data_IF_512083877876
#
_entry.id   IF_512083877876
#
_cell.length_a   1.000
_cell.length_b   1.000
_cell.length_c   1.000
_cell.angle_alpha   90.00
_cell.angle_beta   90.00
_cell.angle_gamma   90.00
#
_symmetry.space_group_name_H-M   'P 1'
#
loop_
_entity.id
_entity.type
_entity.pdbx_description
1 polymer ?
#
# COMPACT_ATOMS: atom_id res chain seq x y z
N UNK A 1 -4.82 -4.15 -1.10
CA UNK A 1 -4.13 -3.24 -0.74
C UNK A 1 -4.66 -2.05 -1.04
N UNK A 2 -5.73 -1.61 -0.39
CA UNK A 2 -6.45 -0.59 -0.56
C UNK A 2 -6.90 -0.30 0.63
N UNK A 3 -6.34 0.51 1.21
CA UNK A 3 -6.43 1.11 2.94
C UNK A 3 -6.38 2.60 3.46
N UNK A 4 -7.05 3.40 3.87
CA UNK A 4 -6.53 4.38 4.61
C UNK A 4 -4.62 4.58 4.64
N UNK A 5 -4.12 5.90 4.33
CA UNK A 5 -2.77 5.69 4.45
C UNK A 5 -1.55 5.49 3.31
N UNK A 6 -2.59 4.16 2.08
CA UNK A 6 -1.94 4.06 1.16
C UNK A 6 -1.13 4.80 0.67
N UNK A 7 -0.18 4.60 -0.50
CA UNK A 7 1.16 5.12 -1.48
C UNK A 7 0.83 4.32 -3.18
N UNK A 8 0.45 5.28 -3.43
CA UNK A 8 -0.18 5.08 -4.80
C UNK A 8 1.11 5.66 -5.57
N UNK A 9 1.82 4.91 -6.92
CA UNK A 9 3.00 5.22 -7.47
C UNK A 9 3.05 6.47 -8.83
N UNK A 10 3.76 7.23 -8.26
CA UNK A 10 3.88 8.87 -8.98
C UNK A 10 4.18 8.25 -10.21
N UNK A 11 3.76 9.33 -11.44
CA UNK A 11 3.77 9.60 -12.89
C UNK A 11 3.73 8.34 -13.32
N UNK A 12 2.71 7.25 -13.34
CA UNK A 12 2.27 6.30 -13.99
C UNK A 12 0.44 5.89 -13.59
N UNK A 13 -0.55 5.84 -14.49
CA UNK A 13 -1.43 4.86 -14.08
C UNK A 13 -1.40 4.12 -12.72
N UNK A 14 -2.61 4.60 -12.35
CA UNK A 14 -2.71 3.59 -11.01
C UNK A 14 -3.97 2.75 -11.06
N UNK A 15 -4.26 1.93 -11.11
CA UNK A 15 -5.43 0.36 -11.06
C UNK A 15 -5.93 0.60 -10.05
N UNK A 16 -7.55 1.38 -9.83
CA UNK A 16 -7.84 0.61 -8.75
C UNK A 16 -8.94 -0.53 -8.99
N UNK A 17 -9.22 -1.06 -8.41
CA UNK A 17 -10.36 -2.12 -8.82
C UNK A 17 -10.79 -2.62 -7.11
N UNK A 18 -11.91 -3.10 -7.19
CA UNK A 18 -12.93 -3.43 -6.11
C UNK A 18 -14.26 -4.19 -6.54
N UNK A 19 -14.94 -4.70 -6.04
CA UNK A 19 -16.33 -5.51 -5.97
C UNK A 19 -17.60 -4.87 -5.84
N UNK A 20 -18.75 -5.43 -6.42
CA UNK A 20 -19.87 -5.07 -6.11
C UNK A 20 -20.84 -6.11 -6.68
N UNK A 21 -22.43 -5.23 -6.80
CA UNK A 21 -23.48 -5.47 -7.61
C UNK A 21 -23.66 -5.94 -9.25
N UNK A 22 -23.39 -6.85 -9.64
CA UNK A 22 -23.39 -6.89 -11.05
C UNK A 22 -24.01 -5.91 -11.70
N UNK A 23 -23.76 -5.27 -12.85
CA UNK A 23 -24.62 -4.93 -13.11
C UNK A 23 -24.43 -2.63 -12.85
N UNK A 24 -24.19 -2.29 -11.74
CA UNK A 24 -24.45 -1.44 -10.89
C UNK A 24 -23.19 -0.69 -11.37
N UNK A 25 -23.47 0.65 -11.69
CA UNK A 25 -22.30 2.17 -12.16
C UNK A 25 -21.80 2.04 -10.69
N UNK A 26 -20.09 2.39 -11.11
CA UNK A 26 -19.29 3.13 -9.75
C UNK A 26 -19.07 3.92 -9.87
N UNK A 27 -19.11 5.34 -9.47
CA UNK A 27 -18.12 6.42 -9.50
C UNK A 27 -17.07 6.89 -8.46
N UNK A 28 -15.53 6.66 -9.25
CA UNK A 28 -14.88 7.12 -8.68
C UNK A 28 -14.71 8.36 -8.32
N UNK A 29 -14.04 9.11 -7.52
CA UNK A 29 -13.53 10.71 -6.88
C UNK A 29 -12.26 10.85 -6.57
N UNK A 30 -11.59 11.08 -7.16
CA UNK A 30 -10.17 10.95 -6.93
C UNK A 30 -9.17 12.02 -7.62
N UNK A 31 -8.44 12.97 -6.72
CA UNK A 31 -7.51 14.05 -7.36
C UNK A 31 -8.28 15.23 -7.88
N UNK A 32 -9.49 15.28 -7.42
CA UNK A 32 -10.46 16.43 -7.96
C UNK A 32 -10.75 16.15 -9.45
N UNK A 33 -10.77 14.47 -9.77
CA UNK A 33 -11.32 13.91 -11.20
C UNK A 33 -12.53 12.66 -10.72
N UNK A 34 -13.38 12.20 -11.82
CA UNK A 34 -14.44 11.88 -11.73
C UNK A 34 -14.32 10.20 -12.65
N UNK A 35 -14.50 9.55 -12.19
CA UNK A 35 -13.96 8.34 -13.12
C UNK A 35 -14.81 7.64 -13.09
N UNK A 36 -15.82 6.48 -13.63
CA UNK A 36 -16.43 6.14 -14.01
C UNK A 36 -16.70 4.67 -14.64
N UNK A 37 -16.81 3.40 -14.27
CA UNK A 37 -17.20 2.05 -14.82
C UNK A 37 -18.57 1.47 -14.20
N UNK A 38 -18.55 0.30 -14.27
CA UNK A 38 -19.44 -0.83 -13.69
C UNK A 38 -19.01 -1.56 -14.12
N UNK A 39 -19.48 -2.34 -13.02
CA UNK A 39 -19.44 -3.94 -12.27
C UNK A 39 -19.71 -5.00 -13.06
N UNK A 40 -18.42 -5.83 -13.76
CA UNK A 40 -18.93 -6.91 -14.63
C UNK A 40 -19.53 -7.77 -13.98
N UNK A 41 -19.69 -8.94 -14.89
CA UNK A 41 -20.72 -10.16 -14.48
C UNK A 41 -19.94 -10.79 -13.48
N UNK A 42 -18.57 -10.76 -13.20
CA UNK A 42 -17.64 -11.98 -12.00
C UNK A 42 -18.34 -10.83 -10.51
N UNK A 43 -18.62 -9.73 -10.69
CA UNK A 43 -19.17 -8.79 -9.67
C UNK A 43 -17.52 -8.08 -9.23
N UNK A 44 -17.02 -7.52 -10.53
CA UNK A 44 -15.59 -6.76 -10.05
C UNK A 44 -15.54 -5.72 -10.96
N UNK A 45 -15.09 -4.69 -11.12
CA UNK A 45 -14.75 -3.32 -11.49
C UNK A 45 -13.39 -3.26 -11.20
N UNK A 46 -13.04 -2.15 -12.38
CA UNK A 46 -11.42 -1.48 -12.78
C UNK A 46 -11.67 -0.34 -12.80
N UNK A 47 -10.63 1.08 -12.50
CA UNK A 47 -10.87 1.83 -13.22
C UNK A 47 -8.90 2.42 -12.95
N UNK A 48 -8.28 2.73 -14.42
CA UNK A 48 -7.03 3.27 -14.39
C UNK A 48 -7.11 4.73 -14.04
N UNK A 49 -6.45 5.24 -13.53
CA UNK A 49 -6.49 6.43 -13.27
C UNK A 49 -5.23 7.15 -13.53
N UNK A 50 -5.12 8.45 -14.13
CA UNK A 50 -4.10 9.41 -14.93
C UNK A 50 -2.59 9.47 -13.55
N UNK A 51 -1.77 9.82 -14.68
CA UNK A 51 -0.74 9.55 -13.81
C UNK A 51 -0.74 10.97 -12.92
N UNK A 52 -0.50 10.85 -11.59
CA UNK A 52 -0.29 12.19 -10.71
C UNK A 52 1.31 12.23 -10.18
N UNK A 53 1.60 13.22 -9.92
CA UNK A 53 2.78 14.13 -9.30
C UNK A 53 2.39 13.59 -7.70
N UNK A 54 3.42 14.06 -6.64
CA UNK A 54 3.54 13.91 -5.35
C UNK A 54 3.15 15.24 -5.22
N UNK A 55 2.71 15.44 -3.73
CA UNK A 55 2.08 16.54 -3.43
C UNK A 55 1.45 16.27 -1.74
N UNK A 56 -0.07 17.06 -0.93
CA UNK A 56 -0.54 17.04 -0.53
C UNK A 56 -1.05 15.02 -0.31
N UNK A 57 -1.53 14.53 0.91
CA UNK A 57 -2.30 13.21 0.67
C UNK A 57 -3.67 14.30 0.41
N UNK A 58 -4.19 12.70 -0.35
CA UNK A 58 -5.88 12.89 -0.91
C UNK A 58 -6.73 11.87 -0.75
N UNK A 59 -8.39 12.03 -0.54
CA UNK A 59 -9.03 10.84 -0.11
C UNK A 59 -9.45 10.36 -1.40
N UNK A 60 -10.13 8.96 -1.77
CA UNK A 60 -10.96 8.37 -2.72
C UNK A 60 -11.84 8.31 -2.28
N UNK A 61 -13.25 8.45 -3.05
CA UNK A 61 -14.57 8.03 -2.58
C UNK A 61 -15.09 7.34 -3.74
N UNK A 62 -15.36 6.25 -3.77
CA UNK A 62 -16.10 5.23 -4.32
C UNK A 62 -17.64 5.09 -3.91
N UNK A 63 -18.72 5.42 -4.89
CA UNK A 63 -20.16 5.73 -4.61
C UNK A 63 -20.77 4.63 -5.64
N UNK A 64 -21.51 3.16 -5.28
CA UNK A 64 -22.50 2.10 -5.89
C UNK A 64 -23.62 2.27 -5.67
N UNK A 65 -24.55 2.99 -5.86
CA UNK A 65 -25.70 3.37 -5.63
C UNK A 65 -26.19 3.71 -4.43
N UNK A 66 -26.32 3.22 -3.45
CA UNK A 66 -26.57 3.91 -1.63
C UNK A 66 -24.85 3.67 -1.21
N UNK A 67 -24.10 2.76 -1.46
CA UNK A 67 -22.86 2.38 -0.75
C UNK A 67 -21.55 3.22 -1.42
N UNK A 68 -21.09 3.84 -0.30
CA UNK A 68 -20.07 4.87 -0.31
C UNK A 68 -19.04 4.54 0.78
N UNK A 69 -17.62 4.47 -0.42
CA UNK A 69 -16.23 4.10 0.47
C UNK A 69 -15.06 5.00 0.42
N UNK A 70 -14.88 5.33 1.48
CA UNK A 70 -13.75 5.96 1.54
C UNK A 70 -12.18 5.47 1.84
N UNK A 71 -10.84 5.99 1.02
CA UNK A 71 -9.97 5.93 2.07
C UNK A 71 -9.42 7.14 1.76
N UNK A 72 -8.67 7.15 3.03
CA UNK A 72 -7.94 8.50 3.63
C UNK A 72 -6.28 8.53 3.18
N UNK A 73 -6.15 9.91 3.89
CA UNK A 73 -4.55 10.29 3.58
C UNK A 73 -3.55 8.89 2.51
N UNK A 74 -4.08 8.91 1.44
CA UNK A 74 -3.49 8.47 -0.06
C UNK A 74 -2.72 9.61 -0.53
N UNK A 75 -1.21 9.06 -0.50
CA UNK A 75 0.04 9.61 -0.88
C UNK A 75 0.39 8.95 -2.30
N UNK A 76 0.84 10.10 -2.78
CA UNK A 76 1.86 10.00 -4.18
C UNK A 76 3.18 9.65 -4.34
N UNK A 77 3.60 8.67 -4.45
CA UNK A 77 5.26 8.58 -3.80
C UNK A 77 5.59 7.28 -4.63
N UNK A 78 6.67 6.88 -4.57
CA UNK A 78 7.65 5.88 -4.83
C UNK A 78 7.24 4.21 -4.32
N UNK A 79 6.71 3.41 -4.88
CA UNK A 79 6.24 2.23 -4.54
C UNK A 79 7.17 0.94 -4.70
N UNK A 80 7.49 0.72 -3.59
CA UNK A 80 8.61 -0.89 -3.37
C UNK A 80 7.97 -1.88 -3.21
N UNK A 81 8.65 -3.44 -4.05
CA UNK A 81 8.30 -4.38 -3.02
C UNK A 81 9.55 -5.03 -2.50
N UNK A 82 8.89 -5.26 -1.63
CA UNK A 82 10.43 -6.08 -0.98
C UNK A 82 10.07 -7.26 -0.47
N UNK A 83 10.59 -8.07 -1.43
CA UNK A 83 10.28 -9.72 -0.99
C UNK A 83 11.45 -10.63 -0.77
N UNK A 84 11.30 -11.41 -0.19
CA UNK A 84 12.42 -12.81 0.10
C UNK A 84 12.12 -13.55 1.02
N UNK A 85 12.94 -14.00 1.73
CA UNK A 85 12.70 -14.61 3.36
C UNK A 85 13.76 -14.01 4.76
N UNK A 86 13.83 -14.96 5.27
CA UNK A 86 14.52 -14.38 6.83
C UNK A 86 14.86 -13.24 6.62
N UNK A 87 15.96 -12.86 6.01
CA UNK A 87 16.25 -11.45 6.04
C UNK A 87 15.20 -10.13 5.93
N UNK A 88 14.85 -10.85 4.77
CA UNK A 88 13.77 -9.66 4.87
C UNK A 88 12.51 -9.48 5.93
N UNK A 89 11.84 -10.32 6.32
CA UNK A 89 10.96 -10.78 6.88
C UNK A 89 11.42 -10.05 8.46
N UNK A 90 12.75 -10.55 9.25
CA UNK A 90 13.64 -9.80 10.47
C UNK A 90 12.96 -8.46 10.40
N UNK A 91 12.39 -8.17 11.31
CA UNK A 91 11.28 -6.87 11.70
C UNK A 91 12.72 -5.70 12.76
N UNK A 92 12.36 -4.34 12.64
CA UNK A 92 12.91 -3.18 13.02
C UNK A 92 12.81 -3.64 14.65
N UNK A 93 11.45 -4.57 15.39
CA UNK A 93 11.74 -5.01 16.43
C UNK A 93 12.51 -5.78 16.97
N UNK A 94 13.33 -6.73 16.50
CA UNK A 94 13.88 -7.41 17.01
C UNK A 94 15.65 -7.70 17.14
N UNK A 95 16.16 -5.80 16.79
CA UNK A 95 17.06 -5.17 17.20
C UNK A 95 17.11 -5.30 18.64
N UNK A 96 18.82 -5.15 19.01
CA UNK A 96 18.88 -4.46 20.05
C UNK A 96 18.27 -3.44 20.95
N UNK A 97 18.87 -2.11 19.49
CA UNK A 97 18.33 -0.59 19.40
C UNK A 97 17.16 -0.12 18.87
N UNK A 98 16.17 -1.27 18.90
CA UNK A 98 15.11 -1.19 18.32
C UNK A 98 14.24 0.36 18.47
N UNK A 99 14.40 0.12 20.19
CA UNK A 99 13.50 1.46 21.01
C UNK A 99 14.63 3.06 20.55
N UNK A 100 15.81 3.39 20.28
CA UNK A 100 16.56 4.08 19.53
C UNK A 100 15.73 4.54 18.28
N UNK A 101 16.25 3.30 17.91
CA UNK A 101 16.02 3.94 16.00
C UNK A 101 13.95 4.44 16.10
N UNK A 102 12.97 3.83 16.87
CA UNK A 102 12.13 4.23 16.75
C UNK A 102 11.97 5.31 17.17
N UNK A 103 12.57 5.87 18.49
CA UNK A 103 12.61 7.27 18.47
C UNK A 103 13.08 8.40 17.26
N UNK A 104 13.80 8.01 16.68
CA UNK A 104 14.81 8.33 15.18
C UNK A 104 13.60 8.56 13.76
N UNK A 105 12.50 7.67 13.95
CA UNK A 105 11.72 7.75 12.74
C UNK A 105 10.86 8.81 12.94
N UNK A 106 11.08 9.55 11.58
CA UNK A 106 10.31 10.73 11.09
C UNK A 106 8.64 10.16 10.26
N UNK A 107 8.03 10.93 11.62
CA UNK A 107 6.57 10.62 10.94
C UNK A 107 6.20 11.28 9.34
N UNK A 108 5.71 10.11 8.70
CA UNK A 108 5.14 11.08 7.54
C UNK A 108 6.01 10.77 6.16
N UNK A 109 7.28 10.65 6.12
CA UNK A 109 7.70 10.06 5.01
C UNK A 109 8.08 8.38 4.36
N UNK A 110 7.66 7.57 5.39
CA UNK A 110 7.45 6.13 4.43
C UNK A 110 6.05 5.70 5.19
N UNK A 111 5.13 4.50 4.87
CA UNK A 111 4.11 3.58 4.82
C UNK A 111 4.69 2.12 4.17
N UNK A 112 3.92 1.31 4.91
CA UNK A 112 4.08 -0.56 4.82
C UNK A 112 2.80 -1.05 4.67
N UNK A 113 3.15 -1.62 3.79
CA UNK A 113 1.75 -3.02 3.49
C UNK A 113 2.44 -4.27 3.41
N UNK A 114 2.34 -5.21 5.09
CA UNK A 114 2.79 -6.60 5.13
C UNK A 114 1.88 -7.23 4.78
N UNK A 115 1.80 -8.33 3.35
CA UNK A 115 1.24 -9.47 2.74
C UNK A 115 1.07 -10.63 3.85
N UNK A 116 0.10 -10.62 4.40
CA UNK A 116 -0.10 -11.78 5.37
C UNK A 116 0.10 -13.20 4.84
N UNK A 117 1.24 -14.03 5.07
CA UNK A 117 1.60 -15.02 4.50
C UNK A 117 0.66 -16.52 4.29
N UNK A 118 0.32 -16.35 3.06
CA UNK A 118 -0.75 -17.19 2.64
C UNK A 118 0.24 -18.59 1.72
N UNK A 119 -0.62 -19.39 1.53
CA UNK A 119 -0.16 -20.45 0.55
C UNK A 119 -1.92 -21.02 -0.58
N UNK A 120 -1.67 -20.61 -1.93
CA UNK A 120 -2.20 -20.67 -2.56
C UNK A 120 -1.96 -21.72 -3.65
N UNK A 121 -2.80 -22.61 -4.00
CA UNK A 121 -2.33 -23.69 -5.07
C UNK A 121 -2.56 -22.93 -6.77
N UNK A 122 -3.67 -22.00 -6.78
CA UNK A 122 -3.87 -21.29 -8.08
C UNK A 122 -3.71 -20.11 -7.36
N UNK A 123 -2.79 -18.75 -8.50
CA UNK A 123 -2.72 -17.98 -8.62
C UNK A 123 -4.16 -17.11 -8.03
N UNK A 124 -4.08 -16.36 -7.07
CA UNK A 124 -5.57 -15.48 -7.47
C UNK A 124 -5.54 -13.81 -7.44
N UNK A 125 -6.15 -13.27 -7.87
CA UNK A 125 -6.51 -11.74 -7.79
C UNK A 125 -6.51 -11.24 -6.41
N UNK A 126 -7.05 -11.91 -5.31
CA UNK A 126 -7.32 -11.60 -3.82
C UNK A 126 -6.22 -11.70 -2.94
N UNK A 127 -5.76 -10.37 -2.15
CA UNK A 127 -4.91 -10.28 -1.21
C UNK A 127 -5.64 -10.76 -0.03
N UNK A 128 -5.08 -11.37 0.95
CA UNK A 128 -5.48 -11.28 2.27
C UNK A 128 -5.27 -9.74 2.66
N UNK A 129 -6.48 -9.89 3.58
CA UNK A 129 -6.56 -8.65 4.30
C UNK A 129 -5.76 -7.89 5.18
N UNK A 130 -4.95 -6.68 4.92
CA UNK A 130 -3.98 -6.14 5.71
C UNK A 130 -4.03 -4.67 5.18
N UNK A 131 -3.51 -3.59 6.42
CA UNK A 131 -3.41 -2.11 6.14
C UNK A 131 -2.30 -1.56 5.76
N UNK A 132 -2.09 -0.76 5.23
CA UNK A 132 -0.84 0.42 5.23
C UNK A 132 -0.27 1.27 6.55
N UNK A 133 0.41 1.32 6.66
CA UNK A 133 1.09 1.96 8.24
C UNK A 133 2.04 2.75 7.84
N UNK A 134 1.94 3.43 9.07
CA UNK A 134 3.46 4.21 9.52
C UNK A 134 4.78 3.44 9.51
N UNK A 135 5.55 4.23 8.77
CA UNK A 135 6.52 3.71 9.08
C UNK A 135 7.41 4.23 10.26
N UNK A 136 7.02 4.56 11.49
CA UNK A 136 6.88 5.19 12.81
C UNK A 136 6.29 4.56 14.02
N UNK A 137 6.29 5.24 15.04
CA UNK A 137 5.92 4.91 16.47
C UNK A 137 5.67 3.32 16.51
N UNK A 138 5.01 2.72 17.47
CA UNK A 138 4.85 1.32 17.01
C UNK A 138 4.59 0.60 16.44
N UNK A 139 4.26 1.15 15.35
CA UNK A 139 4.17 0.08 14.02
C UNK A 139 5.63 -0.29 13.27
N UNK A 140 6.48 0.95 13.49
CA UNK A 140 7.64 0.66 13.21
C UNK A 140 8.21 -0.64 13.15
N UNK A 141 8.01 -1.44 14.90
CA UNK A 141 8.82 -2.27 15.14
C UNK A 141 8.46 -3.89 14.57
N UNK A 142 7.33 -3.71 13.54
CA UNK A 142 6.51 -4.98 12.59
C UNK A 142 7.64 -4.52 11.36
N UNK A 143 7.62 -3.75 11.13
CA UNK A 143 8.37 -3.56 9.68
C UNK A 143 9.68 -4.03 9.28
N UNK A 144 9.71 -4.98 8.35
CA UNK A 144 11.46 -5.34 7.64
C UNK A 144 12.00 -4.38 8.19
N UNK A 145 13.12 -4.85 8.98
CA UNK A 145 13.90 -3.78 9.05
C UNK A 145 15.05 -3.52 8.44
N UNK A 146 15.47 -4.59 6.98
CA UNK A 146 15.62 -4.72 5.41
C UNK A 146 15.08 -3.13 4.83
N UNK A 147 13.71 -3.33 4.68
CA UNK A 147 12.85 -2.50 4.03
C UNK A 147 12.76 -1.32 4.98
N UNK A 148 12.96 -0.89 5.98
CA UNK A 148 13.05 0.23 6.46
C UNK A 148 14.13 0.97 6.52
N UNK A 149 15.06 0.12 6.57
CA UNK A 149 16.62 1.16 6.27
C UNK A 149 16.69 1.52 4.93
N UNK A 150 16.53 0.57 3.66
CA UNK A 150 16.50 0.99 2.03
C UNK A 150 15.28 2.05 2.51
N UNK A 151 13.93 2.26 2.94
CA UNK A 151 13.73 3.78 2.98
C UNK A 151 13.71 5.16 3.37
N UNK A 152 14.57 4.63 4.72
CA UNK A 152 14.74 5.92 5.83
C UNK A 152 16.61 6.21 4.94
N UNK A 153 17.09 5.70 3.88
CA UNK A 153 18.67 6.73 3.24
C UNK A 153 17.78 6.80 2.02
N UNK A 154 16.69 6.33 1.55
CA UNK A 154 16.10 6.86 0.09
C UNK A 154 15.53 7.55 0.02
N UNK A 155 14.65 7.93 0.97
CA UNK A 155 13.71 8.71 0.66
C UNK A 155 13.96 10.45 1.23
N UNK A 156 15.20 10.42 1.63
CA UNK A 156 15.87 12.26 1.99
C UNK A 156 16.47 12.25 0.70
N UNK A 157 16.61 11.08 -0.24
CA UNK A 157 17.24 12.14 -1.83
C UNK A 157 16.60 11.98 -2.87
N UNK A 158 15.08 11.47 -2.52
CA UNK A 158 14.02 11.12 -3.66
C UNK A 158 13.13 12.56 -3.17
N UNK A 159 12.73 12.98 -2.12
CA UNK A 159 11.93 14.16 -1.76
C UNK A 159 10.45 13.81 -1.72
N UNK A 160 10.30 12.42 -1.76
CA UNK A 160 8.63 11.61 -2.02
C UNK A 160 8.81 10.70 -1.18
N UNK A 161 7.09 10.73 -0.90
CA UNK A 161 6.80 9.70 0.03
C UNK A 161 7.33 8.18 -0.60
N UNK A 162 7.62 7.13 0.45
CA UNK A 162 7.69 5.88 -0.13
C UNK A 162 6.67 5.09 0.56
N UNK A 163 6.14 3.95 -0.58
CA UNK A 163 5.38 3.09 -0.25
C UNK A 163 6.08 1.25 -0.02
N UNK A 164 6.12 0.66 1.03
CA UNK A 164 6.59 -0.02 0.92
C UNK A 164 6.04 -1.39 1.18
N UNK A 165 5.77 -2.81 0.05
CA UNK A 165 4.75 -3.61 0.02
C UNK A 165 5.59 -4.51 0.54
N UNK A 166 5.84 -5.51 1.62
CA UNK A 166 6.56 -6.57 2.15
C UNK A 166 5.70 -7.58 2.23
N UNK A 167 6.65 -8.74 1.41
CA UNK A 167 5.73 -9.92 1.04
C UNK A 167 7.28 -10.83 1.37
N UNK A 168 7.57 -11.47 2.72
CA UNK A 168 8.73 -12.33 2.63
C UNK A 168 8.09 -13.13 3.79
N UNK A 169 8.84 -14.50 3.40
CA UNK A 169 8.67 -15.49 4.34
C UNK A 169 9.99 -16.45 4.42
N UNK A 170 10.06 -16.50 5.80
CA UNK A 170 11.40 -17.34 6.08
C UNK A 170 10.95 -18.85 5.80
N UNK A 171 11.81 -19.33 5.72
CA UNK A 171 12.27 -21.01 4.89
C UNK A 171 11.45 -21.14 4.07
N UNK A 172 11.03 -20.24 2.81
CA UNK A 172 10.51 -20.69 1.97
C UNK A 172 12.11 -20.67 1.00
N UNK A 173 11.95 -21.29 -0.40
CA UNK A 173 12.68 -21.56 -1.58
C UNK A 173 13.00 -19.90 -2.57
N UNK A 174 13.68 -19.68 -3.06
CA UNK A 174 13.60 -17.99 -3.68
C UNK A 174 13.29 -18.81 -4.99
N UNK A 175 12.60 -19.89 -5.21
CA UNK A 175 12.37 -20.58 -6.99
C UNK A 175 10.53 -20.05 -7.05
#
# INVERSE_FOLDING_TARGET
LVSDHMVLQRHKPNVLKGSGVPGRSVLLEFAGKEYRTVVNQGGHWRIDTEPLSPGEPRQIVAISGEDTLQVNDVRIGDVWICSGQSNMEFSVGSFLWAKEEQKKAVEGDSWYYTLPNNLDLIPSDELPASQWKAASGNDLLQLSATAYFFAKHVQPEIGVPIGLIVSAWSGTAIE
#
